data_IF_082270586393
#
_entry.id   IF_082270586393
#
_cell.length_a   1.000
_cell.length_b   1.000
_cell.length_c   1.000
_cell.angle_alpha   90.00
_cell.angle_beta   90.00
_cell.angle_gamma   90.00
#
_symmetry.space_group_name_H-M   'P 1'
#
loop_
_entity.id
_entity.type
_entity.pdbx_description
1 polymer ?
#
# COMPACT_ATOMS: atom_id res chain seq x y z
N UNK A 1 -10.14 -1.98 15.34
CA UNK A 1 -8.94 -2.45 14.38
C UNK A 1 -9.78 -2.11 12.77
N UNK A 2 -8.88 -0.62 12.64
CA UNK A 2 -9.62 -0.13 11.32
C UNK A 2 -8.73 -0.89 10.27
N UNK A 3 -7.33 -0.90 10.53
CA UNK A 3 -6.36 -1.54 9.31
C UNK A 3 -7.01 -2.38 8.31
N UNK A 4 -7.38 -3.77 8.97
CA UNK A 4 -8.07 -5.04 8.11
C UNK A 4 -9.30 -4.52 7.43
N UNK A 5 -10.00 -3.60 7.60
CA UNK A 5 -11.51 -2.94 6.69
C UNK A 5 -10.95 -2.13 6.04
N UNK A 6 -10.19 -1.09 6.30
CA UNK A 6 -9.31 -0.34 5.19
C UNK A 6 -8.55 -1.32 4.43
N UNK A 7 -7.40 -2.38 4.26
CA UNK A 7 -7.42 -3.07 3.41
C UNK A 7 -8.12 -4.14 2.67
N UNK A 8 -9.22 -4.68 2.85
CA UNK A 8 -10.39 -5.13 2.54
C UNK A 8 -11.24 -4.28 1.37
N UNK A 9 -11.55 -2.73 1.57
CA UNK A 9 -11.49 -1.80 1.01
C UNK A 9 -10.57 -1.57 -0.48
N UNK A 10 -9.25 -1.46 -0.13
CA UNK A 10 -8.12 -1.09 -1.41
C UNK A 10 -8.42 -2.58 -2.22
N UNK A 11 -8.40 -3.95 -1.38
CA UNK A 11 -8.53 -5.36 -2.19
C UNK A 11 -9.56 -5.21 -2.92
N UNK A 12 -10.76 -4.67 -2.52
CA UNK A 12 -11.50 -4.67 -3.53
C UNK A 12 -11.87 -3.63 -4.98
N UNK A 13 -11.57 -2.41 -4.45
CA UNK A 13 -11.26 -1.65 -5.38
C UNK A 13 -10.32 -1.58 -6.39
N UNK A 14 -8.77 -2.10 -6.44
CA UNK A 14 -7.86 -2.64 -6.96
C UNK A 14 -8.46 -3.83 -7.69
N UNK A 15 -9.01 -5.29 -7.65
CA UNK A 15 -9.45 -5.61 -8.35
C UNK A 15 -10.47 -5.00 -9.52
N UNK A 16 -11.52 -4.25 -8.73
CA UNK A 16 -12.68 -3.80 -9.51
C UNK A 16 -11.81 -3.10 -10.92
N UNK A 17 -11.10 -2.26 -10.15
CA UNK A 17 -9.88 -1.33 -11.62
C UNK A 17 -9.27 -2.31 -12.62
N UNK A 18 -9.27 -3.41 -12.51
CA UNK A 18 -8.43 -4.53 -13.24
C UNK A 18 -6.85 -4.65 -13.00
N UNK A 19 -6.50 -4.01 -11.65
CA UNK A 19 -5.29 -3.90 -11.19
C UNK A 19 -5.29 -4.35 -9.87
N UNK A 20 -5.33 -5.93 -9.83
CA UNK A 20 -5.31 -7.28 -8.79
C UNK A 20 -3.38 -6.94 -8.23
N UNK A 21 -2.69 -7.01 -7.04
CA UNK A 21 -1.64 -6.90 -6.69
C UNK A 21 -1.35 -8.44 -6.27
N UNK A 22 -2.61 -9.44 -5.93
CA UNK A 22 -1.83 -10.58 -5.55
C UNK A 22 -3.47 -11.69 -6.35
N UNK A 23 -2.76 -12.87 -6.28
CA UNK A 23 -4.28 -13.93 -6.95
C UNK A 23 -5.36 -13.95 -6.21
N UNK A 24 -6.18 -14.18 -6.49
CA UNK A 24 -8.17 -14.29 -5.80
C UNK A 24 -7.64 -15.38 -4.65
N UNK A 25 -6.69 -16.49 -5.13
CA UNK A 25 -6.77 -17.31 -3.80
C UNK A 25 -5.58 -17.19 -2.96
N UNK A 26 -5.18 -15.76 -2.81
CA UNK A 26 -4.21 -15.46 -1.76
C UNK A 26 -4.54 -14.43 -1.23
N UNK A 27 -3.73 -14.12 0.18
CA UNK A 27 -4.35 -13.20 0.75
C UNK A 27 -3.47 -12.25 0.34
N UNK A 28 -3.78 -10.48 0.33
CA UNK A 28 -3.00 -9.65 -0.58
C UNK A 28 -2.22 -8.82 0.70
N UNK A 29 -1.36 -9.26 0.89
CA UNK A 29 0.16 -8.40 1.46
C UNK A 29 0.17 -7.23 1.20
N UNK A 30 -0.11 -6.50 -0.05
CA UNK A 30 0.37 -5.32 -0.44
C UNK A 30 -0.56 -4.46 -0.43
N UNK A 31 -2.05 -5.35 -0.53
CA UNK A 31 -2.97 -4.13 0.59
C UNK A 31 -2.53 -3.83 2.10
N UNK A 32 -2.48 -5.20 2.80
CA UNK A 32 -2.39 -4.89 3.93
C UNK A 32 -1.47 -3.86 4.29
N UNK A 33 0.19 -3.59 4.18
CA UNK A 33 1.07 -2.54 3.98
C UNK A 33 0.61 -1.75 3.33
N UNK A 34 -0.17 -1.29 2.54
CA UNK A 34 -0.70 -0.03 2.01
C UNK A 34 -1.69 0.67 3.21
N UNK A 35 -2.71 -0.48 3.51
CA UNK A 35 -3.59 0.27 4.63
C UNK A 35 -3.33 0.86 5.57
N UNK A 36 -1.92 -0.03 6.04
CA UNK A 36 -1.37 0.46 7.19
C UNK A 36 -0.39 2.09 7.07
N UNK A 37 0.34 1.83 6.37
CA UNK A 37 0.66 2.95 5.69
C UNK A 37 -0.18 4.28 5.30
N UNK A 38 -1.21 4.08 5.33
CA UNK A 38 -2.17 5.53 4.35
C UNK A 38 -2.88 5.51 5.99
N UNK A 39 -3.03 4.99 7.36
CA UNK A 39 -3.76 4.88 8.04
C UNK A 39 -2.40 6.11 9.09
N UNK A 40 -1.17 4.98 8.78
CA UNK A 40 0.00 5.90 9.48
C UNK A 40 0.04 7.40 8.73
N UNK A 41 0.17 7.87 8.07
CA UNK A 41 0.16 8.96 6.97
C UNK A 41 -0.74 9.87 7.21
N UNK A 42 -2.17 9.19 7.40
CA UNK A 42 -3.35 10.20 8.29
C UNK A 42 -2.94 10.78 9.78
N UNK A 43 -2.34 9.94 10.24
CA UNK A 43 -1.80 10.21 11.70
C UNK A 43 -0.66 10.94 11.72
N UNK A 44 0.02 11.28 11.10
CA UNK A 44 1.50 12.05 11.19
C UNK A 44 1.39 12.98 9.96
N UNK A 45 0.24 13.85 9.39
CA UNK A 45 0.07 14.88 8.93
C UNK A 45 1.45 15.94 8.47
N UNK A 46 2.08 16.17 7.39
CA UNK A 46 3.06 17.01 7.10
C UNK A 46 4.46 16.84 7.05
N UNK A 47 4.74 14.82 7.43
CA UNK A 47 5.69 14.15 7.33
C UNK A 47 5.66 13.36 5.79
N UNK A 48 6.63 13.11 5.02
CA UNK A 48 6.80 12.61 3.87
C UNK A 48 6.86 10.47 4.24
N UNK A 49 5.82 10.30 3.63
CA UNK A 49 5.98 8.67 3.75
C UNK A 49 6.47 8.18 2.74
N UNK A 50 7.59 7.67 2.38
CA UNK A 50 7.77 6.46 1.58
C UNK A 50 7.96 4.99 2.21
N UNK A 51 7.31 4.08 1.36
CA UNK A 51 7.06 2.76 1.44
C UNK A 51 8.79 1.99 0.37
N UNK A 52 9.91 1.52 1.90
CA UNK A 52 10.60 1.00 0.80
C UNK A 52 10.25 -0.18 0.56
N UNK A 53 10.55 -0.64 -1.05
CA UNK A 53 10.38 -2.34 -1.33
C UNK A 53 10.84 -2.46 -2.54
N UNK A 54 11.22 -3.89 -2.78
CA UNK A 54 11.55 -4.34 -3.96
C UNK A 54 10.28 -4.40 -4.85
N UNK A 55 9.06 -4.46 -4.40
CA UNK A 55 7.72 -4.68 -5.34
C UNK A 55 7.43 -3.44 -5.73
N UNK A 56 8.22 -2.62 -5.91
CA UNK A 56 7.70 -1.14 -6.40
C UNK A 56 6.19 -0.96 -7.02
N UNK A 57 6.23 -1.83 -8.15
CA UNK A 57 5.13 -1.97 -8.85
C UNK A 57 3.76 -2.18 -8.69
N UNK A 58 3.45 -2.57 -6.98
CA UNK A 58 2.55 -3.10 -6.57
C UNK A 58 2.36 -2.11 -5.56
N UNK A 59 2.82 -1.58 -4.78
CA UNK A 59 3.01 -0.71 -3.36
C UNK A 59 2.46 0.64 -4.27
N UNK A 60 3.44 1.02 -5.04
CA UNK A 60 3.47 2.72 -5.86
C UNK A 60 2.00 2.88 -6.33
N UNK A 61 0.96 1.91 -6.22
CA UNK A 61 -0.21 2.24 -6.57
C UNK A 61 -1.09 2.85 -5.51
N UNK A 62 -1.08 2.66 -4.65
CA UNK A 62 -2.08 2.96 -2.88
C UNK A 62 -0.69 4.29 -2.59
N UNK A 63 0.36 4.39 -2.52
CA UNK A 63 1.41 5.06 -1.62
C UNK A 63 2.46 5.15 -2.63
N UNK A 64 3.78 6.36 -2.16
CA UNK A 64 5.12 7.11 -2.60
C UNK A 64 5.62 5.39 -1.90
N UNK A 65 6.24 4.43 -3.34
CA UNK A 65 7.23 3.33 -3.00
C UNK A 65 8.14 3.51 -3.82
N UNK A 66 9.28 3.08 -3.35
CA UNK A 66 10.91 2.99 -3.88
C UNK A 66 11.49 2.11 -3.62
N UNK A 67 12.81 1.55 -4.36
CA UNK A 67 13.78 1.02 -3.27
C UNK A 67 14.02 1.56 -2.34
N UNK A 68 15.11 0.65 -1.81
CA UNK A 68 15.73 1.43 -0.73
C UNK A 68 16.88 2.40 -1.19
N UNK A 69 17.61 2.04 -1.96
CA UNK A 69 18.65 3.12 -2.41
C UNK A 69 18.32 3.99 -3.11
N UNK A 70 17.06 4.57 -3.61
CA UNK A 70 16.50 5.59 -4.19
C UNK A 70 16.25 6.86 -3.34
N UNK A 71 15.71 6.22 -2.02
CA UNK A 71 15.35 7.65 -1.18
C UNK A 71 15.98 8.55 -0.88
N UNK A 72 15.77 9.84 -1.05
CA UNK A 72 16.91 11.10 -0.62
C UNK A 72 15.74 11.75 0.21
N UNK A 73 16.27 12.56 0.93
CA UNK A 73 16.28 12.98 2.42
C UNK A 73 16.25 14.61 2.23
#
# INVERSE_FOLDING_TARGET
QPVMRHAAQLWAMSRHQGMPTADDKTIDNDVIIAAQCQLFQQENLGQRLVIATTNVKHLSRFLESRRWQDIRF
#
